data_IF_583477923386
#
_entry.id   IF_583477923386
#
_cell.length_a   1.000
_cell.length_b   1.000
_cell.length_c   1.000
_cell.angle_alpha   90.00
_cell.angle_beta   90.00
_cell.angle_gamma   90.00
#
_symmetry.space_group_name_H-M   'P 1'
#
loop_
_entity.id
_entity.type
_entity.pdbx_description
1 polymer ?
#
# COMPACT_ATOMS: atom_id res chain seq x y z
N UNK A 1 -11.63 -4.36 -11.54
CA UNK A 1 -10.09 -4.76 -11.47
C UNK A 1 -9.97 -3.37 -11.70
N UNK A 2 -9.03 -2.56 -11.29
CA UNK A 2 -8.63 -1.47 -11.18
C UNK A 2 -6.97 -1.94 -12.54
N UNK A 3 -7.13 -0.90 -13.97
CA UNK A 3 -6.07 -0.92 -14.84
C UNK A 3 -5.05 -0.43 -14.57
N UNK A 4 -4.18 -0.92 -15.28
CA UNK A 4 -2.37 -0.98 -14.63
C UNK A 4 -1.99 0.80 -14.72
N UNK A 5 -2.86 1.04 -15.96
CA UNK A 5 -3.23 2.58 -16.23
C UNK A 5 -3.63 3.56 -14.97
N UNK A 6 -5.03 3.19 -15.06
CA UNK A 6 -5.58 4.26 -14.02
C UNK A 6 -4.60 4.23 -12.71
N UNK A 7 -4.72 2.72 -12.19
CA UNK A 7 -3.65 2.64 -10.97
C UNK A 7 -2.21 3.50 -11.04
N UNK A 8 -1.68 3.41 -11.89
CA UNK A 8 -0.22 4.78 -12.66
C UNK A 8 -0.75 5.43 -12.57
N UNK A 9 -1.88 6.32 -13.51
CA UNK A 9 -2.30 7.92 -12.70
C UNK A 9 -2.68 8.05 -11.10
N UNK A 10 -3.42 7.17 -10.71
CA UNK A 10 -3.43 7.38 -9.70
C UNK A 10 -2.29 7.26 -8.42
N UNK A 11 -1.30 6.71 -8.60
CA UNK A 11 0.35 6.36 -7.82
C UNK A 11 0.77 7.75 -7.97
N UNK A 12 0.94 8.49 -9.60
CA UNK A 12 1.03 9.38 -9.86
C UNK A 12 0.28 10.88 -8.97
N UNK A 13 -0.38 11.00 -9.15
CA UNK A 13 -1.52 11.74 -7.93
C UNK A 13 -1.36 11.66 -6.87
N UNK A 14 -1.11 10.81 -6.20
CA UNK A 14 -0.62 10.37 -4.74
C UNK A 14 0.61 11.17 -4.09
N UNK A 15 1.45 10.95 -5.12
CA UNK A 15 2.84 11.51 -4.62
C UNK A 15 2.69 13.00 -4.35
N UNK A 16 1.44 14.14 -4.55
CA UNK A 16 0.84 15.72 -4.17
C UNK A 16 -0.31 15.26 -3.65
N UNK A 17 -0.79 14.89 -4.10
CA UNK A 17 -2.26 14.59 -2.98
C UNK A 17 -2.43 13.99 -2.34
N UNK A 18 -2.17 14.52 -0.67
CA UNK A 18 -3.41 13.18 0.10
C UNK A 18 -4.39 12.59 -0.04
N UNK A 19 -5.58 13.32 -0.87
CA UNK A 19 -6.57 12.41 -1.43
C UNK A 19 -6.41 11.76 -2.10
N UNK A 20 -5.78 11.73 -3.16
CA UNK A 20 -5.17 10.88 -3.85
C UNK A 20 -4.50 9.38 -3.40
N UNK A 21 -3.66 9.63 -2.49
CA UNK A 21 -2.87 8.82 -0.99
C UNK A 21 -4.09 8.06 -0.74
N UNK A 22 -5.40 8.52 0.15
CA UNK A 22 -6.65 8.13 0.09
C UNK A 22 -7.28 7.00 -0.58
N UNK A 23 -7.50 7.49 -1.86
CA UNK A 23 -7.84 6.25 -2.63
C UNK A 23 -7.61 5.03 -2.81
N UNK A 24 -5.71 5.34 -3.04
CA UNK A 24 -4.85 4.09 -2.89
C UNK A 24 -5.28 2.80 -1.66
N UNK A 25 -5.41 3.80 -0.29
CA UNK A 25 -5.65 2.99 0.52
C UNK A 25 -6.47 2.53 0.50
N UNK A 26 -8.10 3.34 0.27
CA UNK A 26 -9.26 2.08 0.19
C UNK A 26 -9.08 1.40 -0.97
N UNK A 27 -8.25 0.97 -2.05
CA UNK A 27 -8.00 0.23 -2.80
C UNK A 27 -7.69 -1.28 -2.50
N UNK A 28 -6.35 -1.03 -1.41
CA UNK A 28 -5.18 -1.39 -1.14
C UNK A 28 -5.37 -2.46 0.48
N UNK A 29 -6.38 -1.78 1.03
CA UNK A 29 -6.38 -1.60 2.82
C UNK A 29 -6.84 -3.13 2.72
N UNK A 30 -7.73 -3.82 2.75
CA UNK A 30 -8.59 -4.93 2.90
C UNK A 30 -7.39 -6.21 1.75
N UNK A 31 -6.92 -5.93 0.74
CA UNK A 31 -5.95 -6.95 0.79
C UNK A 31 -4.51 -6.71 1.04
N UNK A 32 -4.12 -5.88 2.06
CA UNK A 32 -2.66 -5.69 2.61
C UNK A 32 -2.72 -6.25 4.12
N UNK A 33 -4.49 -5.61 4.91
CA UNK A 33 -4.92 -5.77 6.19
C UNK A 33 -4.85 -8.25 6.15
N UNK A 34 -5.81 -8.40 5.16
CA UNK A 34 -6.26 -9.23 5.19
C UNK A 34 -4.92 -10.80 4.84
N UNK A 35 -3.56 -9.80 4.51
CA UNK A 35 -2.38 -10.24 4.23
C UNK A 35 -1.60 -10.51 5.87
N UNK A 36 -1.61 -9.73 6.27
CA UNK A 36 -1.19 -8.98 7.71
C UNK A 36 -1.86 -10.20 8.35
N UNK A 37 -3.24 -10.43 8.71
CA UNK A 37 -3.96 -10.85 9.59
C UNK A 37 -3.71 -12.38 9.04
N UNK A 38 -3.25 -13.27 8.09
CA UNK A 38 -3.22 -14.35 7.69
C UNK A 38 -1.91 -14.71 8.20
N UNK A 39 -0.62 -14.03 8.29
CA UNK A 39 0.43 -14.41 9.16
C UNK A 39 0.30 -13.56 10.27
N UNK A 40 -0.39 -13.15 11.14
CA UNK A 40 -0.53 -12.86 12.44
C UNK A 40 -1.62 -13.56 13.12
N UNK A 41 -2.02 -14.04 12.70
CA UNK A 41 -3.09 -14.63 13.14
C UNK A 41 -3.98 -14.29 14.41
N UNK A 42 -3.42 -12.86 14.49
CA UNK A 42 -3.86 -11.57 15.33
C UNK A 42 -4.51 -10.67 14.42
N UNK A 43 -5.64 -9.99 14.92
CA UNK A 43 -6.67 -8.95 14.32
C UNK A 43 -5.64 -7.57 14.70
N UNK A 44 -5.10 -6.85 15.98
CA UNK A 44 -4.89 -6.03 16.47
C UNK A 44 -3.26 -5.88 16.18
N UNK A 45 -2.34 -6.92 15.77
CA UNK A 45 -1.29 -6.79 15.44
C UNK A 45 -1.07 -7.00 13.55
N UNK A 46 -2.66 -7.33 13.11
CA UNK A 46 -2.85 -6.88 11.49
C UNK A 46 -2.85 -5.44 11.55
N UNK A 47 -3.28 -4.61 12.48
CA UNK A 47 -4.10 -3.73 12.10
C UNK A 47 -2.67 -2.60 12.19
N UNK A 48 -1.89 -2.71 13.05
CA UNK A 48 -0.46 -2.29 13.27
C UNK A 48 0.07 -2.55 11.93
N UNK A 49 0.14 -3.46 11.52
CA UNK A 49 1.56 -4.09 10.19
C UNK A 49 0.78 -3.15 9.10
N UNK A 50 -0.60 -3.30 8.83
CA UNK A 50 -1.51 -2.66 7.58
C UNK A 50 -1.25 -1.20 7.61
N UNK A 51 -1.09 -0.46 9.28
CA UNK A 51 -1.22 1.05 9.16
C UNK A 51 0.46 1.52 8.44
N UNK A 52 1.30 0.60 9.47
CA UNK A 52 2.71 0.79 9.13
C UNK A 52 3.20 0.82 7.43
N UNK A 53 2.34 -0.08 6.74
CA UNK A 53 2.39 -0.38 5.32
C UNK A 53 2.33 0.97 4.92
N UNK A 54 1.22 1.60 5.15
CA UNK A 54 0.37 2.53 4.41
C UNK A 54 1.28 3.55 4.68
N UNK A 55 1.45 3.94 6.34
CA UNK A 55 3.06 5.07 6.53
C UNK A 55 4.24 5.28 5.90
N UNK A 56 4.97 3.93 5.88
CA UNK A 56 5.55 4.08 5.26
C UNK A 56 5.62 3.63 3.54
N UNK A 57 4.70 3.79 2.78
CA UNK A 57 4.41 3.83 1.58
C UNK A 57 3.96 5.18 1.57
N UNK A 58 3.20 5.99 2.43
CA UNK A 58 2.92 7.54 2.36
C UNK A 58 4.18 8.56 2.26
N UNK A 59 5.79 7.66 2.92
CA UNK A 59 6.89 8.50 3.48
C UNK A 59 7.58 8.29 2.13
N UNK A 60 7.54 6.99 1.32
CA UNK A 60 8.18 6.77 0.29
C UNK A 60 7.48 7.13 -0.99
N UNK A 61 6.65 7.37 -1.41
CA UNK A 61 5.60 7.68 -2.42
C UNK A 61 6.15 8.26 -3.62
N UNK A 62 6.60 9.95 -3.17
CA UNK A 62 7.12 11.01 -3.87
C UNK A 62 8.41 10.22 -4.95
N UNK A 63 9.42 9.34 -4.23
CA UNK A 63 10.43 8.74 -4.87
C UNK A 63 9.92 7.31 -5.76
N UNK A 64 8.96 7.02 -5.49
CA UNK A 64 8.22 5.64 -5.90
C UNK A 64 7.92 5.82 -7.70
N UNK A 65 8.90 4.88 -8.37
CA UNK A 65 8.58 4.80 -9.66
C UNK A 65 8.37 3.36 -10.05
N UNK A 66 7.31 3.87 -10.85
CA UNK A 66 6.69 3.17 -11.79
C UNK A 66 6.93 1.70 -12.40
N UNK A 67 6.81 0.60 -12.21
CA UNK A 67 8.01 -0.21 -12.69
C UNK A 67 6.85 -1.66 -13.69
N UNK A 68 5.87 -1.06 -14.11
CA UNK A 68 4.46 -1.79 -14.99
C UNK A 68 3.71 -2.68 -14.53
N UNK A 69 4.21 -2.78 -13.32
CA UNK A 69 3.45 -4.02 -12.53
C UNK A 69 2.76 -3.14 -10.99
N UNK A 70 1.60 -4.01 -10.83
CA UNK A 70 0.77 -2.93 -9.60
C UNK A 70 1.56 -2.72 -8.41
N UNK A 71 1.21 -1.33 -7.89
CA UNK A 71 1.45 -0.87 -6.90
C UNK A 71 0.95 -2.00 -5.81
N UNK A 72 -0.08 -2.80 -5.69
CA UNK A 72 0.37 -3.91 -4.99
C UNK A 72 1.46 -4.71 -4.65
N UNK A 73 2.33 -4.58 -5.33
CA UNK A 73 3.38 -5.79 -5.36
C UNK A 73 4.75 -4.54 -4.17
N UNK A 74 4.84 -3.71 -4.64
CA UNK A 74 5.14 -2.42 -3.42
C UNK A 74 5.00 -2.29 -2.44
N UNK A 75 3.42 -2.77 -1.99
CA UNK A 75 3.10 -2.72 -1.21
C UNK A 75 3.02 -4.08 -0.14
N UNK A 76 2.90 -4.89 -0.77
CA UNK A 76 3.48 -6.51 0.02
C UNK A 76 4.86 -6.44 0.30
N UNK A 77 5.81 -5.80 -0.75
CA UNK A 77 7.13 -5.90 -0.16
C UNK A 77 7.08 -4.95 1.47
N UNK A 78 6.95 -3.81 1.14
CA UNK A 78 6.68 -3.47 2.14
C UNK A 78 6.21 -3.76 3.88
N UNK A 79 5.10 -5.15 3.47
CA UNK A 79 4.55 -5.71 4.30
C UNK A 79 5.65 -6.62 4.68
N UNK A 80 5.89 -7.21 4.01
CA UNK A 80 7.51 -8.28 4.11
C UNK A 80 8.42 -7.97 5.08
N UNK A 81 8.80 -7.02 4.43
CA UNK A 81 10.01 -5.85 5.87
C UNK A 81 9.48 -5.72 6.71
N UNK A 82 9.83 -7.22 8.05
CA UNK A 82 9.82 -6.83 9.46
C UNK A 82 10.28 -5.27 9.87
N UNK A 83 9.04 -4.75 10.43
CA UNK A 83 8.94 -3.83 11.34
C UNK A 83 10.24 -3.88 12.53
N UNK A 84 11.57 -3.88 12.32
CA UNK A 84 12.44 -4.11 13.95
C UNK A 84 12.30 -2.60 14.11
#
# INVERSE_FOLDING_TARGET
MVTLERERNLVDRAKTSSEAFGELYDLYYRQIFGYALRRTADIEVARDVTSAVFFKALRHIKGYRWQGISVSHWLYRIANRRNR
#
